data_IF_052435053894
#
_entry.id   IF_052435053894
#
_cell.length_a   1.000
_cell.length_b   1.000
_cell.length_c   1.000
_cell.angle_alpha   90.00
_cell.angle_beta   90.00
_cell.angle_gamma   90.00
#
_symmetry.space_group_name_H-M   'P 1'
#
loop_
_entity.id
_entity.type
_entity.pdbx_description
1 polymer ?
#
# COMPACT_ATOMS: atom_id res chain seq x y z
N UNK A 1 -28.95 -70.26 -13.02
CA UNK A 1 -28.19 -69.01 -12.35
C UNK A 1 -27.33 -68.50 -13.03
N UNK A 2 -27.31 -68.34 -14.41
CA UNK A 2 -25.96 -68.04 -14.87
C UNK A 2 -26.15 -66.32 -15.80
N UNK A 3 -27.57 -65.91 -15.64
CA UNK A 3 -27.68 -64.69 -15.83
C UNK A 3 -27.14 -62.66 -15.09
N UNK A 4 -26.79 -63.66 -13.62
CA UNK A 4 -26.09 -62.49 -12.96
C UNK A 4 -24.46 -62.54 -13.00
N UNK A 5 -24.11 -64.01 -13.13
CA UNK A 5 -22.30 -64.16 -13.19
C UNK A 5 -21.23 -62.74 -14.31
N UNK A 6 -22.27 -62.84 -15.28
CA UNK A 6 -21.84 -62.31 -16.78
C UNK A 6 -22.08 -60.78 -16.66
N UNK A 7 -22.98 -60.34 -16.08
CA UNK A 7 -22.90 -58.88 -15.79
C UNK A 7 -22.07 -58.46 -14.36
N UNK A 8 -21.64 -58.83 -13.72
CA UNK A 8 -20.52 -58.54 -12.88
C UNK A 8 -19.57 -58.67 -13.40
N UNK A 9 -18.90 -59.57 -14.72
CA UNK A 9 -17.40 -59.20 -15.15
C UNK A 9 -17.35 -58.38 -15.59
N UNK A 10 -18.51 -57.89 -16.88
CA UNK A 10 -18.40 -56.59 -17.43
C UNK A 10 -18.40 -55.24 -17.09
N UNK A 11 -19.13 -55.34 -15.79
CA UNK A 11 -19.05 -53.98 -14.97
C UNK A 11 -17.54 -53.61 -13.93
N UNK A 12 -16.80 -54.86 -14.05
CA UNK A 12 -15.56 -55.24 -13.45
C UNK A 12 -14.32 -54.54 -14.34
N UNK A 13 -14.34 -54.95 -15.88
CA UNK A 13 -13.66 -54.39 -16.46
C UNK A 13 -13.94 -53.40 -17.23
N UNK A 14 -15.11 -52.81 -17.15
CA UNK A 14 -15.19 -51.23 -17.17
C UNK A 14 -14.51 -50.42 -16.37
N UNK A 15 -14.81 -50.77 -14.95
CA UNK A 15 -14.43 -49.62 -14.05
C UNK A 15 -12.64 -49.83 -14.19
N UNK A 16 -12.27 -50.84 -14.68
CA UNK A 16 -10.73 -50.93 -14.71
C UNK A 16 -10.17 -50.12 -15.69
N UNK A 17 -10.75 -50.18 -17.15
CA UNK A 17 -10.71 -49.34 -18.36
C UNK A 17 -10.84 -47.94 -18.00
N UNK A 18 -11.70 -47.65 -17.08
CA UNK A 18 -12.00 -45.77 -16.65
C UNK A 18 -10.83 -45.45 -15.77
N UNK A 19 -10.49 -46.37 -14.57
CA UNK A 19 -9.50 -46.07 -13.75
C UNK A 19 -8.46 -45.92 -14.59
N UNK A 20 -7.51 -47.10 -15.64
CA UNK A 20 -6.21 -46.56 -16.42
C UNK A 20 -6.58 -45.47 -17.42
N UNK A 21 -7.75 -44.70 -18.42
CA UNK A 21 -8.24 -43.86 -18.52
C UNK A 21 -7.62 -42.35 -17.93
N UNK A 22 -7.74 -42.57 -16.30
CA UNK A 22 -7.33 -41.58 -15.44
C UNK A 22 -6.48 -41.06 -15.26
N UNK A 23 -5.40 -42.93 -14.71
CA UNK A 23 -4.29 -42.51 -14.41
C UNK A 23 -3.49 -42.09 -15.68
N UNK A 24 -3.76 -42.64 -16.29
CA UNK A 24 -2.92 -42.05 -17.78
C UNK A 24 -2.81 -40.67 -18.26
N UNK A 25 -4.14 -39.74 -17.98
CA UNK A 25 -4.80 -38.56 -17.91
C UNK A 25 -3.66 -37.73 -17.11
N UNK A 26 -3.64 -38.42 -15.74
CA UNK A 26 -2.90 -37.70 -14.65
C UNK A 26 -1.48 -37.96 -14.95
N UNK A 27 -1.28 -38.63 -15.12
CA UNK A 27 0.36 -39.23 -15.92
C UNK A 27 0.75 -37.77 -16.79
N UNK A 28 -0.22 -37.89 -17.60
CA UNK A 28 -0.05 -36.85 -18.58
C UNK A 28 0.07 -35.15 -18.44
N UNK A 29 -1.20 -35.05 -17.54
CA UNK A 29 -0.85 -33.58 -17.12
C UNK A 29 0.11 -33.72 -16.14
N UNK A 30 0.73 -34.18 -15.15
CA UNK A 30 1.75 -34.33 -14.42
C UNK A 30 3.22 -34.38 -15.51
N UNK A 31 3.22 -34.96 -16.79
CA UNK A 31 4.14 -34.57 -17.35
C UNK A 31 4.33 -33.41 -18.39
N UNK A 32 2.84 -32.80 -18.58
CA UNK A 32 2.66 -31.54 -19.12
C UNK A 32 3.29 -30.78 -18.15
N UNK A 33 2.65 -30.36 -17.07
CA UNK A 33 2.82 -29.73 -15.94
C UNK A 33 4.62 -29.74 -15.86
N UNK A 34 5.32 -30.52 -15.67
CA UNK A 34 6.80 -30.81 -15.28
C UNK A 34 7.72 -30.38 -16.66
N UNK A 35 6.90 -30.43 -18.00
CA UNK A 35 7.47 -30.01 -19.44
C UNK A 35 7.32 -28.11 -19.29
N UNK A 36 5.98 -27.68 -18.80
CA UNK A 36 5.81 -26.69 -18.87
C UNK A 36 6.86 -25.59 -17.83
N UNK A 37 6.90 -26.34 -16.70
CA UNK A 37 7.83 -25.76 -15.89
C UNK A 37 9.42 -25.95 -15.93
N UNK A 38 10.17 -26.70 -16.55
CA UNK A 38 11.13 -26.44 -17.56
C UNK A 38 11.22 -25.83 -18.51
N UNK A 39 10.34 -25.32 -19.46
CA UNK A 39 10.23 -24.33 -20.95
C UNK A 39 10.35 -23.06 -19.62
N UNK A 40 10.02 -23.17 -18.61
CA UNK A 40 10.30 -21.61 -17.73
C UNK A 40 11.32 -21.42 -17.29
N UNK A 41 12.09 -22.39 -17.35
CA UNK A 41 13.34 -22.29 -16.47
C UNK A 41 14.62 -21.36 -17.41
N UNK A 42 14.33 -21.08 -18.62
CA UNK A 42 15.45 -20.48 -19.41
C UNK A 42 14.89 -19.12 -19.61
N UNK A 43 13.95 -19.23 -19.35
CA UNK A 43 12.82 -17.24 -19.37
C UNK A 43 12.85 -16.98 -18.27
N UNK A 44 12.64 -17.59 -17.09
CA UNK A 44 12.15 -17.52 -15.92
C UNK A 44 12.48 -16.36 -14.63
N UNK A 45 14.26 -15.68 -14.68
CA UNK A 45 14.56 -14.44 -14.53
C UNK A 45 14.08 -13.38 -14.40
N UNK A 46 13.61 -12.97 -15.72
CA UNK A 46 12.97 -11.50 -16.24
C UNK A 46 11.61 -11.85 -15.83
N UNK A 47 10.67 -12.81 -15.95
CA UNK A 47 9.66 -12.67 -15.28
C UNK A 47 8.91 -12.48 -13.90
N UNK A 48 10.21 -12.54 -13.22
CA UNK A 48 9.86 -12.39 -11.63
C UNK A 48 9.95 -11.00 -10.85
N UNK A 49 10.65 -9.91 -11.93
CA UNK A 49 10.73 -8.87 -11.59
C UNK A 49 9.18 -7.92 -11.66
N UNK A 50 8.24 -8.17 -12.49
CA UNK A 50 7.47 -7.72 -12.96
C UNK A 50 6.02 -8.22 -12.46
N UNK A 51 4.84 -7.30 -11.89
CA UNK A 51 3.22 -7.78 -11.57
C UNK A 51 2.50 -7.06 -12.07
N UNK A 52 1.13 -7.66 -12.41
CA UNK A 52 0.65 -6.88 -13.05
C UNK A 52 -1.04 -7.20 -12.19
N UNK A 53 -1.61 -6.16 -11.73
CA UNK A 53 -3.38 -6.04 -10.88
C UNK A 53 -4.07 -5.69 -11.66
N UNK A 54 -5.23 -5.92 -12.00
CA UNK A 54 -6.38 -4.58 -12.41
C UNK A 54 -7.40 -5.38 -11.76
N UNK A 55 -8.05 -4.22 -11.10
CA UNK A 55 -9.66 -4.13 -10.61
C UNK A 55 -10.36 -3.14 -11.24
N UNK A 56 -11.82 -3.57 -11.55
CA UNK A 56 -13.04 -2.35 -11.86
C UNK A 56 -12.97 -1.74 -9.80
N UNK A 57 -13.03 -0.37 -10.06
CA UNK A 57 -13.64 0.52 -8.71
C UNK A 57 -15.31 0.07 -8.72
N UNK A 58 -15.49 -0.02 -7.54
CA UNK A 58 -17.12 -0.07 -7.00
C UNK A 58 -17.58 1.23 -6.35
N UNK A 59 -18.56 0.94 -6.35
CA UNK A 59 -18.91 1.58 -5.27
C UNK A 59 -18.59 1.98 -3.73
N UNK A 60 -18.04 0.85 -3.11
CA UNK A 60 -18.12 1.01 -2.02
C UNK A 60 -16.11 0.95 -2.19
N UNK A 61 -15.20 1.73 -3.02
CA UNK A 61 -14.03 1.94 -3.07
C UNK A 61 -14.30 3.86 -3.18
N UNK A 62 -15.27 4.02 -3.18
CA UNK A 62 -15.20 5.65 -3.60
C UNK A 62 -16.15 6.38 -2.60
N UNK A 63 -16.24 8.14 -2.57
CA UNK A 63 -16.66 8.30 -1.36
C UNK A 63 -18.20 8.89 -2.46
N UNK A 64 -19.25 9.59 -1.81
CA UNK A 64 -20.46 10.03 -2.57
C UNK A 64 -20.23 10.69 -3.47
N UNK A 65 -19.45 11.40 -4.01
CA UNK A 65 -19.58 12.08 -5.22
C UNK A 65 -19.08 11.14 -6.64
N UNK A 66 -18.10 10.03 -6.12
CA UNK A 66 -18.00 9.03 -6.93
C UNK A 66 -16.64 9.26 -7.30
N UNK A 67 -15.23 9.79 -6.18
CA UNK A 67 -14.17 9.79 -6.76
C UNK A 67 -13.40 8.51 -5.39
N UNK A 68 -12.89 7.73 -6.00
CA UNK A 68 -11.76 6.33 -5.38
C UNK A 68 -10.95 7.10 -4.20
N UNK A 69 -11.14 6.43 -3.43
CA UNK A 69 -10.33 6.62 -1.95
C UNK A 69 -8.92 6.62 -2.29
N UNK A 70 -7.90 7.34 -2.07
CA UNK A 70 -6.55 7.12 -2.06
C UNK A 70 -6.25 6.22 -0.96
N UNK A 71 -7.10 6.03 0.28
CA UNK A 71 -6.49 4.31 0.87
C UNK A 71 -6.86 3.10 -0.20
N UNK A 72 -7.56 2.96 -0.86
CA UNK A 72 -7.70 2.20 -2.00
C UNK A 72 -6.56 1.94 -2.74
N UNK A 73 -6.19 3.15 -3.45
CA UNK A 73 -5.41 3.21 -4.46
C UNK A 73 -4.25 2.85 -3.74
N UNK A 74 -3.58 3.11 -2.14
CA UNK A 74 -2.41 2.81 -1.49
C UNK A 74 -2.37 1.24 -1.00
N UNK A 75 -3.93 0.68 -1.00
CA UNK A 75 -3.66 -0.60 -0.49
C UNK A 75 -3.52 -1.50 -1.92
N UNK A 76 -4.25 -1.07 -3.01
CA UNK A 76 -3.72 -1.97 -4.61
C UNK A 76 -1.98 -1.57 -4.55
N UNK A 77 -1.61 -0.31 -4.49
CA UNK A 77 0.03 -1.12 -4.72
C UNK A 77 0.73 -1.28 -3.89
N UNK A 78 0.53 -1.62 -2.11
CA UNK A 78 0.43 -2.28 -1.55
C UNK A 78 0.56 -4.08 -1.92
N UNK A 79 -0.87 -4.42 -1.96
CA UNK A 79 -0.45 -5.78 -2.67
C UNK A 79 0.21 -5.83 -3.63
N UNK A 80 0.46 -5.16 -4.47
CA UNK A 80 0.84 -5.23 -6.23
C UNK A 80 2.74 -5.50 -5.66
N UNK A 81 3.09 -4.74 -4.70
CA UNK A 81 4.21 -4.20 -4.33
C UNK A 81 4.75 -5.92 -3.48
N UNK A 82 4.09 -6.17 -2.66
CA UNK A 82 4.18 -7.41 -1.94
C UNK A 82 4.20 -8.63 -2.30
N UNK A 83 3.57 -8.92 -3.44
CA UNK A 83 3.10 -9.81 -4.78
C UNK A 83 4.82 -9.96 -5.18
N UNK A 84 4.99 -8.86 -6.13
CA UNK A 84 5.96 -9.64 -6.87
C UNK A 84 7.26 -9.39 -5.73
N UNK A 85 7.48 -8.86 -4.65
CA UNK A 85 8.78 -8.88 -3.28
C UNK A 85 9.06 -9.89 -3.21
N UNK A 86 7.50 -10.62 -2.55
CA UNK A 86 7.41 -12.01 -2.17
C UNK A 86 8.12 -12.43 -2.99
N UNK A 87 7.64 -13.02 -4.39
CA UNK A 87 7.55 -14.03 -5.55
C UNK A 87 9.39 -13.72 -5.20
N UNK A 88 10.27 -12.78 -5.52
CA UNK A 88 11.23 -12.14 -5.82
C UNK A 88 12.35 -13.01 -4.87
N UNK A 89 12.48 -12.47 -3.37
CA UNK A 89 12.42 -13.34 -2.12
C UNK A 89 12.25 -14.97 -1.92
N UNK A 90 12.10 -15.32 -3.11
CA UNK A 90 11.45 -16.97 -2.80
C UNK A 90 12.29 -17.66 -4.23
N UNK A 91 12.74 -16.64 -5.25
CA UNK A 91 13.84 -17.52 -6.21
C UNK A 91 14.59 -18.27 -5.58
N UNK A 92 15.41 -18.11 -5.21
CA UNK A 92 16.50 -19.17 -4.75
C UNK A 92 15.84 -20.07 -3.59
N UNK A 93 16.95 -21.05 -3.11
CA UNK A 93 16.69 -22.41 -2.71
C UNK A 93 17.28 -21.59 -1.18
N UNK A 94 16.21 -21.77 0.05
CA UNK A 94 16.23 -21.48 1.43
C UNK A 94 15.29 -21.32 2.11
N UNK A 95 15.19 -20.70 3.41
CA UNK A 95 13.99 -20.21 4.34
C UNK A 95 13.01 -19.94 3.46
N UNK A 96 11.65 -20.35 3.55
CA UNK A 96 10.58 -19.15 2.51
C UNK A 96 10.75 -18.13 3.40
N UNK A 97 10.17 -16.42 2.41
CA UNK A 97 9.58 -15.47 3.27
C UNK A 97 8.35 -14.81 2.67
N UNK A 98 8.58 -13.41 3.42
CA UNK A 98 6.99 -12.71 3.41
C UNK A 98 8.18 -11.35 3.15
N UNK A 99 7.97 -10.53 1.73
CA UNK A 99 8.16 -9.21 1.58
C UNK A 99 7.14 -8.43 2.70
N UNK A 100 7.90 -7.44 3.77
CA UNK A 100 7.02 -6.84 4.98
C UNK A 100 7.31 -5.26 3.68
N UNK A 101 6.17 -4.60 4.08
CA UNK A 101 6.29 -3.20 3.56
C UNK A 101 6.69 -2.63 4.76
N UNK A 102 8.46 -1.52 4.75
CA UNK A 102 8.82 -0.92 5.66
C UNK A 102 8.88 0.41 5.08
N UNK A 103 8.72 1.27 4.19
CA UNK A 103 8.89 2.27 4.09
C UNK A 103 7.60 2.77 2.48
N UNK A 104 7.31 3.58 2.68
CA UNK A 104 6.51 4.42 1.30
C UNK A 104 7.04 5.26 0.84
N UNK A 105 8.19 5.77 -0.23
CA UNK A 105 8.59 7.00 -0.35
C UNK A 105 7.38 8.02 -0.89
N UNK A 106 7.44 9.32 -0.78
CA UNK A 106 6.06 10.37 -1.25
C UNK A 106 5.14 10.00 -2.21
N UNK A 107 4.17 10.13 -2.50
CA UNK A 107 3.26 9.76 -3.60
C UNK A 107 2.12 11.03 -3.73
N UNK A 108 1.76 10.87 -5.15
CA UNK A 108 1.33 11.91 -5.63
C UNK A 108 -0.16 11.54 -6.51
N UNK A 109 -0.85 12.07 -6.12
CA UNK A 109 -2.30 11.57 -6.80
C UNK A 109 -2.47 12.50 -7.79
N UNK A 110 -2.12 11.68 -9.16
CA UNK A 110 -1.82 13.06 -10.37
C UNK A 110 -2.98 12.80 -11.15
N UNK A 111 -4.35 12.36 -10.99
CA UNK A 111 -5.46 12.22 -11.69
C UNK A 111 -6.77 11.53 -11.07
N UNK A 112 -7.74 12.12 -11.05
CA UNK A 112 -8.51 11.35 -10.12
C UNK A 112 -8.77 10.09 -10.44
N UNK A 113 -9.46 8.70 -9.89
CA UNK A 113 -10.06 7.39 -10.08
C UNK A 113 -11.64 7.34 -10.13
N UNK A 114 -12.59 7.02 -10.91
CA UNK A 114 -14.02 7.51 -10.71
C UNK A 114 -14.56 5.53 -10.41
N UNK A 115 -15.51 5.65 -9.77
CA UNK A 115 -16.52 4.26 -9.87
C UNK A 115 -16.51 3.95 -11.49
N UNK A 116 -16.46 3.03 -11.48
CA UNK A 116 -16.97 2.04 -13.04
C UNK A 116 -15.66 1.99 -13.89
N UNK A 117 -14.41 2.84 -13.35
CA UNK A 117 -13.02 3.06 -14.43
C UNK A 117 -12.29 1.36 -13.64
N UNK A 118 -11.49 1.02 -14.61
CA UNK A 118 -10.64 -0.32 -14.15
C UNK A 118 -8.89 0.46 -13.64
N UNK A 119 -8.44 0.11 -12.92
CA UNK A 119 -7.42 0.28 -12.18
C UNK A 119 -6.26 -0.41 -12.40
N UNK A 120 -5.62 0.18 -13.25
CA UNK A 120 -4.15 -0.85 -13.70
C UNK A 120 -3.02 -0.56 -12.73
N UNK A 121 -2.33 -1.64 -11.94
CA UNK A 121 -1.53 -1.46 -11.16
C UNK A 121 -0.29 -2.31 -11.66
N UNK A 122 0.45 -2.17 -12.23
CA UNK A 122 2.34 -2.44 -12.45
C UNK A 122 3.06 -2.04 -11.80
N UNK A 123 3.92 -3.49 -10.72
CA UNK A 123 4.67 -3.09 -9.78
C UNK A 123 6.26 -3.83 -10.42
N UNK A 124 7.07 -3.18 -10.31
CA UNK A 124 8.32 -3.29 -10.96
C UNK A 124 9.51 -3.65 -9.95
N UNK A 125 10.35 -4.16 -9.68
CA UNK A 125 11.84 -4.45 -8.86
C UNK A 125 12.73 -2.89 -9.63
N UNK A 126 12.80 -2.26 -8.70
CA UNK A 126 13.93 -1.77 -9.53
C UNK A 126 15.36 -1.09 -9.23
N UNK A 127 15.39 -2.08 -7.28
CA UNK A 127 16.28 -2.08 -6.78
C UNK A 127 16.63 -3.07 -5.76
N UNK A 128 17.84 -4.07 -5.56
CA UNK A 128 17.92 -4.81 -4.47
C UNK A 128 19.44 -4.33 -3.72
N UNK A 129 19.05 -4.10 -2.16
CA UNK A 129 20.23 -3.89 -1.33
C UNK A 129 20.22 -5.58 -0.66
N UNK A 130 21.29 -5.46 0.18
CA UNK A 130 21.63 -7.00 0.82
C UNK A 130 20.38 -7.46 1.53
N UNK A 131 19.64 -6.59 2.09
CA UNK A 131 18.00 -6.89 2.87
C UNK A 131 17.02 -6.11 2.68
N UNK A 132 16.65 -5.28 1.32
CA UNK A 132 15.89 -4.96 1.21
C UNK A 132 16.06 -4.69 -0.20
N UNK A 133 14.51 -4.64 -0.92
CA UNK A 133 13.95 -3.95 -2.32
C UNK A 133 13.30 -3.17 -1.98
N UNK A 134 13.74 -2.39 -3.60
CA UNK A 134 12.70 -1.20 -4.09
C UNK A 134 11.78 -1.82 -5.04
N UNK A 135 10.73 -1.57 -4.64
CA UNK A 135 9.30 -1.37 -5.78
C UNK A 135 8.81 -0.16 -6.47
N UNK A 136 9.08 -0.17 -7.58
CA UNK A 136 8.30 0.78 -8.03
C UNK A 136 6.91 0.80 -9.04
N UNK A 137 5.76 0.93 -8.69
CA UNK A 137 4.63 1.49 -8.73
C UNK A 137 4.23 2.04 -9.58
N UNK A 138 3.40 1.80 -10.72
CA UNK A 138 2.67 2.78 -11.88
C UNK A 138 0.91 2.37 -11.71
N UNK A 139 -0.03 3.48 -11.38
CA UNK A 139 -1.43 3.27 -11.51
C UNK A 139 -2.08 3.89 -12.21
N UNK A 140 -2.59 2.88 -13.59
CA UNK A 140 -3.44 3.36 -14.46
C UNK A 140 -4.94 3.40 -14.64
N UNK A 141 -5.49 4.17 -14.62
CA UNK A 141 -7.12 4.33 -14.81
C UNK A 141 -7.94 4.27 -15.62
N UNK A 142 -8.57 3.32 -16.47
CA UNK A 142 -8.97 3.12 -17.89
C UNK A 142 -10.88 3.41 -17.44
N UNK A 143 -10.97 4.55 -18.48
CA UNK A 143 -12.81 4.15 -18.65
C UNK A 143 -12.90 3.65 -20.22
N UNK A 144 -13.35 2.49 -19.20
CA UNK A 144 -13.58 1.08 -20.57
C UNK A 144 -14.60 1.08 -20.96
N UNK A 145 -15.33 2.86 -20.92
CA UNK A 145 -16.51 2.81 -22.39
C UNK A 145 -16.15 3.23 -23.17
N UNK A 146 -14.83 4.69 -22.68
CA UNK A 146 -14.43 5.29 -24.04
C UNK A 146 -13.34 5.58 -24.56
N UNK A 147 -12.35 3.87 -23.92
CA UNK A 147 -10.99 3.64 -23.84
C UNK A 147 -9.87 4.71 -23.11
N UNK A 148 -10.72 5.66 -22.88
CA UNK A 148 -9.07 6.89 -22.23
C UNK A 148 -8.57 6.35 -21.08
N UNK A 149 -7.47 6.33 -21.54
CA UNK A 149 -6.12 6.16 -20.33
C UNK A 149 -5.65 7.32 -19.53
N UNK A 150 -5.59 7.22 -18.19
CA UNK A 150 -4.76 8.17 -17.18
C UNK A 150 -4.18 7.86 -16.29
N UNK A 151 -2.91 8.49 -16.26
CA UNK A 151 -1.59 7.97 -15.02
C UNK A 151 -2.60 8.60 -13.27
N UNK A 152 -3.07 7.16 -12.57
CA UNK A 152 -3.64 8.06 -11.60
C UNK A 152 -2.55 8.67 -10.56
N UNK A 153 -1.49 7.63 -10.06
CA UNK A 153 -0.25 7.14 -9.21
C UNK A 153 0.84 6.94 -9.93
N UNK A 154 1.84 7.29 -9.07
CA UNK A 154 3.45 6.58 -9.10
C UNK A 154 4.17 6.51 -7.59
N UNK A 155 4.37 5.54 -7.61
CA UNK A 155 4.70 5.28 -5.87
C UNK A 155 6.48 4.63 -5.92
N UNK A 156 6.76 4.44 -4.36
CA UNK A 156 7.99 3.78 -4.27
C UNK A 156 7.71 2.91 -3.07
N UNK A 157 8.27 1.77 -3.47
CA UNK A 157 8.24 1.03 -1.98
C UNK A 157 9.27 0.51 -1.56
N UNK A 158 9.55 0.64 -0.17
CA UNK A 158 10.41 -0.53 0.47
C UNK A 158 9.97 -1.84 1.21
N UNK A 159 10.77 -2.59 0.15
CA UNK A 159 10.60 -4.15 1.55
C UNK A 159 11.70 -4.73 1.90
N UNK A 160 11.29 -5.75 2.82
CA UNK A 160 12.23 -6.30 4.08
C UNK A 160 11.64 -7.88 3.77
N UNK A 161 12.30 -8.97 3.11
CA UNK A 161 11.91 -10.06 4.00
C UNK A 161 12.13 -10.83 5.03
N UNK A 162 11.02 -10.93 5.81
CA UNK A 162 10.96 -11.94 7.22
C UNK A 162 10.70 -13.45 6.45
N UNK A 163 11.82 -14.11 7.11
CA UNK A 163 11.53 -15.49 7.43
C UNK A 163 9.80 -16.00 8.23
N UNK A 164 9.26 -17.24 7.15
CA UNK A 164 7.90 -17.38 7.94
C UNK A 164 8.17 -18.21 9.25
N UNK A 165 9.33 -18.33 9.20
CA UNK A 165 9.84 -19.70 10.83
C UNK A 165 9.90 -18.97 11.75
N UNK A 166 10.76 -17.82 11.25
CA UNK A 166 10.85 -16.41 12.07
C UNK A 166 10.87 -15.58 11.93
N UNK A 167 9.75 -14.65 12.04
CA UNK A 167 9.12 -13.40 11.83
C UNK A 167 10.03 -12.33 11.88
N UNK A 168 10.94 -11.83 13.04
CA UNK A 168 11.84 -11.49 13.20
C UNK A 168 13.49 -11.62 12.86
N UNK A 169 13.77 -12.49 12.05
CA UNK A 169 15.11 -12.55 10.86
C UNK A 169 14.97 -12.42 9.01
N UNK A 170 15.18 -10.97 9.39
CA UNK A 170 15.38 -10.66 8.32
C UNK A 170 16.34 -11.16 7.19
N UNK A 171 16.02 -11.47 5.84
CA UNK A 171 16.86 -12.67 5.09
C UNK A 171 17.81 -11.53 4.15
N UNK A 172 18.37 -12.52 3.20
CA UNK A 172 19.10 -11.28 2.23
C UNK A 172 18.11 -11.47 0.73
N UNK A 173 18.41 -10.39 0.03
CA UNK A 173 17.52 -10.23 -0.86
C UNK A 173 18.10 -10.83 -2.19
N UNK A 174 17.99 -11.58 -3.18
CA UNK A 174 18.14 -12.05 -4.27
C UNK A 174 18.57 -10.82 -5.34
N UNK A 175 19.84 -10.93 -5.91
CA UNK A 175 20.42 -9.65 -6.54
C UNK A 175 19.67 -10.12 -8.07
N UNK A 176 18.82 -8.63 -8.55
CA UNK A 176 18.50 -8.59 -9.65
C UNK A 176 19.33 -8.10 -11.01
N UNK A 177 19.25 -8.60 -11.89
CA UNK A 177 19.73 -7.92 -13.29
C UNK A 177 19.43 -7.05 -13.75
N UNK A 178 20.04 -5.41 -13.85
CA UNK A 178 20.01 -4.44 -14.15
C UNK A 178 19.60 -4.06 -15.83
N UNK A 179 19.02 -3.59 -16.21
CA UNK A 179 19.19 -3.31 -17.78
C UNK A 179 20.52 -2.01 -18.21
N UNK A 180 21.08 -1.41 -17.18
CA UNK A 180 22.23 -0.80 -17.47
C UNK A 180 22.85 -0.59 -16.19
N UNK A 181 24.33 -0.02 -16.15
CA UNK A 181 24.72 0.32 -14.88
C UNK A 181 24.84 1.84 -14.36
N UNK A 182 23.54 2.50 -15.25
CA UNK A 182 23.25 3.64 -14.81
C UNK A 182 21.72 3.45 -14.18
N UNK A 183 21.42 3.10 -14.74
CA UNK A 183 20.22 1.80 -13.42
C UNK A 183 20.12 1.45 -12.24
N UNK A 184 21.31 0.82 -12.22
CA UNK A 184 21.85 0.00 -11.01
C UNK A 184 22.47 1.57 -9.82
N UNK A 185 23.21 2.33 -10.37
CA UNK A 185 23.57 3.46 -9.42
C UNK A 185 22.25 4.44 -9.19
N UNK A 186 21.17 4.72 -10.05
CA UNK A 186 20.69 5.14 -9.74
C UNK A 186 19.57 4.37 -8.67
N UNK A 187 19.49 3.56 -8.69
CA UNK A 187 18.77 2.28 -7.38
C UNK A 187 19.38 2.95 -6.72
N UNK A 188 21.44 2.26 -6.41
CA UNK A 188 21.71 2.63 -5.27
C UNK A 188 21.38 4.17 -4.73
N UNK A 189 21.53 5.77 -5.59
CA UNK A 189 21.08 6.64 -4.96
C UNK A 189 19.86 6.83 -4.10
N UNK A 190 18.95 6.23 -4.81
CA UNK A 190 17.69 6.12 -4.06
C UNK A 190 17.95 5.92 -2.46
N UNK A 191 18.27 4.45 -2.83
CA UNK A 191 18.84 3.65 -1.58
C UNK A 191 19.32 4.08 -0.42
N UNK A 192 20.50 5.15 -0.61
CA UNK A 192 21.21 5.95 0.20
C UNK A 192 20.27 7.17 0.67
N UNK A 193 19.27 7.78 -0.12
CA UNK A 193 18.85 8.67 0.63
C UNK A 193 17.64 8.51 1.20
N UNK A 194 16.64 7.42 1.45
CA UNK A 194 15.79 6.83 1.96
C UNK A 194 16.87 6.58 3.35
N UNK A 195 17.83 5.97 3.16
CA UNK A 195 18.32 5.61 4.75
C UNK A 195 18.78 6.89 5.16
N UNK A 196 19.24 7.66 4.68
CA UNK A 196 19.74 8.99 5.25
C UNK A 196 18.44 9.30 5.82
N UNK A 197 17.39 9.94 5.45
CA UNK A 197 16.20 10.87 5.81
C UNK A 197 15.64 9.78 7.15
N UNK A 198 15.81 8.26 6.92
CA UNK A 198 15.11 7.68 8.38
C UNK A 198 16.11 7.93 9.13
N UNK A 199 16.81 7.87 9.64
CA UNK A 199 18.19 8.55 10.52
C UNK A 199 17.95 9.47 11.41
N UNK A 200 17.46 10.57 9.97
CA UNK A 200 17.36 12.06 10.79
C UNK A 200 15.58 11.90 11.12
N UNK A 201 14.69 11.30 10.86
CA UNK A 201 12.89 10.93 11.26
C UNK A 201 12.88 10.50 12.67
N UNK A 202 13.68 9.32 12.83
CA UNK A 202 13.73 8.42 13.85
C UNK A 202 13.82 9.28 15.10
N UNK A 203 14.80 10.16 15.23
CA UNK A 203 15.31 10.84 16.26
C UNK A 203 13.73 12.06 16.76
N UNK A 204 12.53 12.29 15.89
CA UNK A 204 11.41 12.46 16.69
C UNK A 204 11.05 11.96 18.05
N UNK A 205 10.02 12.81 19.14
CA UNK A 205 10.24 12.04 20.15
C UNK A 205 8.46 11.82 19.84
N UNK A 206 7.97 10.68 20.32
CA UNK A 206 6.38 10.57 20.09
C UNK A 206 5.86 11.03 20.86
N UNK A 207 5.75 12.12 19.87
CA UNK A 207 4.10 12.75 20.55
C UNK A 207 2.59 12.07 20.46
N UNK A 208 1.66 12.92 21.37
CA UNK A 208 0.98 11.66 21.78
C UNK A 208 -0.32 13.20 21.34
N UNK A 209 -1.39 12.80 20.76
CA UNK A 209 -2.50 13.64 19.88
C UNK A 209 -2.85 13.60 21.34
N UNK A 210 -3.06 15.03 21.76
CA UNK A 210 -4.31 15.33 22.91
C UNK A 210 -5.86 15.48 22.37
N UNK A 211 -6.40 15.09 23.31
CA UNK A 211 -7.99 15.72 23.15
C UNK A 211 -8.53 16.67 22.58
N UNK A 212 -9.18 16.95 21.32
CA UNK A 212 -9.52 18.06 20.83
C UNK A 212 -9.92 19.32 22.09
N UNK A 213 -9.26 20.64 21.63
CA UNK A 213 -8.81 22.06 21.93
C UNK A 213 -10.35 22.31 21.28
N UNK A 214 -11.35 23.15 22.20
CA UNK A 214 -12.54 23.95 21.63
C UNK A 214 -13.17 23.55 19.66
N UNK A 215 -14.31 22.89 20.02
CA UNK A 215 -15.28 22.74 18.90
C UNK A 215 -15.62 23.86 17.63
N UNK A 216 -14.77 25.28 18.18
CA UNK A 216 -15.23 26.25 17.40
C UNK A 216 -14.87 25.94 15.98
N UNK A 217 -15.98 26.06 14.77
CA UNK A 217 -15.62 26.05 13.30
C UNK A 217 -13.90 26.29 12.92
N UNK A 218 -13.61 25.14 12.18
CA UNK A 218 -12.18 26.10 11.20
C UNK A 218 -10.70 26.03 12.68
N UNK A 219 -11.14 25.22 13.71
CA UNK A 219 -10.03 25.20 14.38
C UNK A 219 -9.54 23.88 14.35
N UNK A 220 -8.32 23.18 14.97
CA UNK A 220 -8.20 22.04 15.12
C UNK A 220 -8.87 20.86 15.46
N UNK A 221 -9.15 21.38 16.70
CA UNK A 221 -10.25 20.36 17.22
C UNK A 221 -11.91 19.84 16.90
N UNK A 222 -12.17 21.01 16.32
CA UNK A 222 -13.18 20.72 15.20
C UNK A 222 -13.63 19.83 14.49
N UNK A 223 -11.88 19.60 13.34
CA UNK A 223 -12.01 18.66 12.66
C UNK A 223 -11.50 17.27 13.24
N UNK A 224 -10.35 17.52 13.93
CA UNK A 224 -9.58 16.51 14.68
C UNK A 224 -10.89 14.83 14.81
N UNK A 225 -9.99 13.66 14.49
CA UNK A 225 -10.98 12.67 14.59
C UNK A 225 -10.35 11.54 14.35
N UNK A 226 -10.91 10.25 15.09
CA UNK A 226 -10.16 9.03 15.23
C UNK A 226 -11.09 8.09 14.80
N UNK A 227 -10.33 6.61 14.26
CA UNK A 227 -11.05 5.64 14.15
C UNK A 227 -10.31 4.80 15.24
N UNK A 228 -11.16 3.63 15.70
CA UNK A 228 -10.68 2.52 16.02
C UNK A 228 -10.90 1.40 15.78
N UNK A 229 -10.00 0.75 15.25
CA UNK A 229 -10.06 -0.76 14.55
C UNK A 229 -9.81 -1.80 15.40
N UNK A 230 -10.33 -3.03 15.15
CA UNK A 230 -10.06 -4.56 16.16
C UNK A 230 -9.30 -4.91 14.82
N UNK A 231 -7.71 -5.77 15.27
CA UNK A 231 -7.41 -5.74 13.71
C UNK A 231 -7.74 -7.30 13.71
N UNK A 232 -8.53 -7.96 12.94
CA UNK A 232 -8.97 -9.23 12.07
C UNK A 232 -8.17 -9.95 11.19
N UNK A 233 -8.61 -11.23 11.00
CA UNK A 233 -7.56 -12.19 10.31
C UNK A 233 -7.27 -11.76 8.59
N UNK A 234 -8.65 -11.04 8.29
CA UNK A 234 -8.48 -10.40 6.60
C UNK A 234 -7.63 -9.31 6.76
N UNK A 235 -6.93 -8.27 7.40
CA UNK A 235 -6.53 -7.32 7.86
C UNK A 235 -4.83 -8.10 7.62
N UNK A 236 -4.89 -9.30 8.25
CA UNK A 236 -3.04 -9.83 8.05
C UNK A 236 -2.64 -10.50 7.32
N UNK A 237 -1.47 -10.51 7.25
CA UNK A 237 -0.61 -11.58 6.41
C UNK A 237 -0.69 -12.66 6.49
N UNK A 238 -0.08 -13.96 6.09
CA UNK A 238 -0.12 -15.62 6.92
C UNK A 238 0.38 -16.13 8.49
N UNK A 239 1.43 -14.35 8.61
CA UNK A 239 2.08 -14.16 10.03
C UNK A 239 1.40 -13.41 11.31
N UNK A 240 -0.12 -13.37 11.00
CA UNK A 240 -0.68 -12.95 11.97
C UNK A 240 -0.23 -11.01 12.07
N UNK A 241 0.43 -10.48 11.16
CA UNK A 241 0.68 -9.14 11.30
C UNK A 241 -0.07 -8.45 9.89
N UNK A 242 -0.62 -7.19 10.28
CA UNK A 242 -1.77 -6.29 9.37
C UNK A 242 -0.53 -6.03 8.32
N UNK A 243 -1.77 -6.16 6.72
CA UNK A 243 -0.50 -5.87 5.71
C UNK A 243 -0.77 -3.98 5.66
N UNK A 244 0.54 -3.30 4.99
CA UNK A 244 0.40 -2.03 5.20
C UNK A 244 -0.29 -1.47 4.52
N UNK A 245 -1.34 -2.26 3.52
CA UNK A 245 -2.21 -1.28 2.79
C UNK A 245 -3.51 -1.17 3.31
N UNK A 246 -3.88 -2.37 4.54
CA UNK A 246 -4.60 -1.76 5.29
C UNK A 246 -4.36 -0.53 6.20
N UNK A 247 -3.12 -0.38 6.80
CA UNK A 247 -2.77 0.81 7.75
C UNK A 247 -3.47 1.80 6.79
N UNK A 248 -2.68 2.07 5.64
CA UNK A 248 -2.66 3.16 4.96
C UNK A 248 -3.90 3.29 4.59
N UNK A 249 -5.00 2.40 4.21
CA UNK A 249 -6.47 2.74 3.85
C UNK A 249 -6.75 3.46 5.58
N UNK A 250 -7.13 2.33 6.15
CA UNK A 250 -7.30 3.10 7.76
C UNK A 250 -6.93 4.80 8.09
N UNK A 251 -5.59 5.27 7.47
CA UNK A 251 -5.46 6.29 7.81
C UNK A 251 -5.53 7.59 6.76
N UNK A 252 -5.92 7.04 5.29
CA UNK A 252 -6.32 7.79 4.25
C UNK A 252 -8.02 8.58 5.14
N UNK A 253 -8.59 7.27 5.39
CA UNK A 253 -9.92 7.52 5.47
C UNK A 253 -9.92 8.40 7.01
N UNK A 254 -9.34 8.56 7.78
CA UNK A 254 -9.79 9.49 9.26
C UNK A 254 -8.91 10.47 8.39
N UNK A 255 -7.55 10.77 7.62
CA UNK A 255 -7.23 12.26 7.01
C UNK A 255 -9.02 12.40 5.88
N UNK A 256 -8.92 11.85 5.50
CA UNK A 256 -10.36 12.34 4.48
C UNK A 256 -11.73 12.96 5.45
N UNK A 257 -11.64 12.19 6.45
CA UNK A 257 -12.89 12.26 7.86
C UNK A 257 -12.71 14.08 8.13
N UNK A 258 -11.26 14.30 8.41
CA UNK A 258 -10.75 15.44 9.26
C UNK A 258 -10.75 16.72 7.77
N UNK A 259 -10.43 16.21 6.79
CA UNK A 259 -10.55 16.93 5.48
C UNK A 259 -12.36 17.65 5.64
N UNK A 260 -13.13 16.50 5.23
CA UNK A 260 -14.53 17.07 4.94
C UNK A 260 -14.85 17.44 6.28
N UNK A 261 -14.69 17.55 7.50
CA UNK A 261 -14.77 18.07 8.17
C UNK A 261 -14.55 19.60 8.51
N UNK A 262 -13.43 19.74 7.41
CA UNK A 262 -13.13 21.28 7.85
C UNK A 262 -13.85 22.04 6.47
N UNK A 263 -13.58 21.19 5.81
CA UNK A 263 -13.88 21.99 4.70
C UNK A 263 -15.28 21.85 3.79
N UNK A 264 -16.22 20.88 4.56
CA UNK A 264 -17.59 20.88 3.96
C UNK A 264 -17.79 20.59 2.60
N UNK A 265 -17.19 19.64 1.77
CA UNK A 265 -17.10 19.59 0.69
C UNK A 265 -16.62 18.55 0.02
N UNK A 266 -16.67 18.23 -1.16
CA UNK A 266 -16.16 17.25 -1.77
C UNK A 266 -14.25 17.10 -1.41
N UNK A 267 -13.89 16.13 -1.38
CA UNK A 267 -12.60 16.26 -0.71
C UNK A 267 -11.87 14.90 -1.68
N UNK A 268 -10.63 15.01 -1.88
CA UNK A 268 -9.48 14.25 -2.48
C UNK A 268 -8.21 13.96 -1.70
N UNK A 269 -7.25 12.84 -1.62
CA UNK A 269 -6.07 12.87 -1.15
C UNK A 269 -5.44 13.34 -2.56
N UNK A 270 -4.13 14.18 -2.58
CA UNK A 270 -3.32 14.48 -3.49
C UNK A 270 -2.25 14.42 -3.60
N UNK A 271 -1.77 14.19 -2.01
CA UNK A 271 -0.23 13.63 -1.66
C UNK A 271 -0.40 12.74 -0.18
N UNK A 272 0.50 12.02 -0.12
CA UNK A 272 1.16 11.59 0.91
C UNK A 272 2.58 11.74 0.85
N UNK A 273 3.13 11.93 2.13
CA UNK A 273 4.33 12.27 1.63
C UNK A 273 5.00 11.06 2.97
N UNK A 274 5.79 10.90 2.82
CA UNK A 274 7.10 9.12 3.12
C UNK A 274 6.56 8.60 4.31
N UNK A 275 5.98 7.21 4.29
CA UNK A 275 5.73 6.78 5.54
C UNK A 275 6.06 5.67 5.76
N UNK A 276 7.25 5.37 7.41
CA UNK A 276 7.70 4.13 8.00
C UNK A 276 6.85 3.45 8.76
N UNK A 277 6.92 2.57 8.42
CA UNK A 277 6.33 1.37 9.48
C UNK A 277 7.27 0.90 10.61
N UNK A 278 7.04 1.85 11.70
CA UNK A 278 7.69 1.92 12.93
C UNK A 278 8.01 0.44 13.51
N UNK A 279 6.86 -0.33 13.74
CA UNK A 279 6.50 -1.58 14.28
C UNK A 279 5.37 -2.19 13.81
N UNK A 280 5.48 -3.83 13.38
CA UNK A 280 4.29 -4.48 13.46
C UNK A 280 3.20 -4.98 14.12
N UNK A 281 2.17 -4.69 13.53
CA UNK A 281 0.45 -4.91 14.33
C UNK A 281 0.25 -5.69 14.07
N UNK A 282 0.37 -6.95 15.51
CA UNK A 282 -0.51 -8.60 15.03
C UNK A 282 -1.59 -8.32 15.48
N UNK A 283 -2.11 -9.48 14.66
CA UNK A 283 -3.87 -9.92 14.82
C UNK A 283 -4.34 -9.55 16.48
N UNK A 284 -5.79 -9.30 16.70
CA UNK A 284 -5.98 -8.93 17.60
C UNK A 284 -5.52 -7.73 18.42
N UNK A 285 -4.21 -6.57 18.07
CA UNK A 285 -4.93 -5.57 18.43
C UNK A 285 -5.58 -4.77 18.01
N UNK A 286 -5.86 -3.51 18.68
CA UNK A 286 -6.73 -2.31 18.92
C UNK A 286 -5.94 -1.35 17.92
N UNK A 287 -5.92 -0.76 17.49
CA UNK A 287 -5.50 0.29 16.48
C UNK A 287 -6.10 1.39 16.37
N UNK A 288 -5.87 2.21 17.62
CA UNK A 288 -6.07 3.85 17.44
C UNK A 288 -5.71 5.16 16.07
N UNK A 289 -6.36 5.23 15.04
CA UNK A 289 -5.80 5.98 13.92
C UNK A 289 -6.29 7.24 14.05
N UNK A 290 -5.66 8.61 14.54
CA UNK A 290 -6.01 9.37 14.73
C UNK A 290 -5.61 10.72 13.24
N UNK A 291 -6.29 11.64 13.84
CA UNK A 291 -6.05 12.73 12.69
C UNK A 291 -6.79 14.05 12.69
N UNK A 292 -5.34 14.90 12.63
CA UNK A 292 -5.52 16.49 12.92
C UNK A 292 -4.88 17.20 12.08
N UNK A 293 -5.36 18.36 11.62
CA UNK A 293 -4.94 19.32 10.89
C UNK A 293 -3.53 20.23 11.20
N UNK A 294 -2.87 19.77 10.29
CA UNK A 294 -1.23 20.52 10.91
C UNK A 294 -1.35 22.18 9.99
N UNK A 295 -1.19 22.18 8.89
CA UNK A 295 -1.43 23.20 8.27
C UNK A 295 -2.42 23.49 7.11
N UNK A 296 -2.39 24.54 6.78
CA UNK A 296 -3.78 24.70 5.31
C UNK A 296 -3.15 26.00 4.28
N UNK A 297 -3.17 25.36 2.89
CA UNK A 297 -2.59 26.58 2.35
C UNK A 297 -4.28 27.18 1.61
N UNK A 298 -3.75 28.04 0.35
CA UNK A 298 -5.18 28.37 0.06
C UNK A 298 -5.95 27.25 -0.66
N UNK A 299 -5.75 26.37 -1.17
CA UNK A 299 -6.27 25.35 -1.79
C UNK A 299 -5.77 23.79 -1.53
N UNK A 300 -5.18 23.50 0.07
CA UNK A 300 -4.82 22.23 -0.14
C UNK A 300 -5.24 22.32 1.58
N UNK A 301 -5.29 21.22 2.16
CA UNK A 301 -4.79 20.88 3.71
C UNK A 301 -3.65 19.68 4.02
N UNK A 302 -2.72 20.07 5.11
CA UNK A 302 -2.10 19.16 5.52
C UNK A 302 -2.76 18.65 7.03
N UNK A 303 -2.69 17.37 6.93
CA UNK A 303 -3.04 16.54 7.92
C UNK A 303 -2.22 15.67 8.70
N UNK A 304 -1.69 15.51 9.62
CA UNK A 304 -1.13 14.42 10.68
C UNK A 304 -2.04 13.49 10.60
N UNK A 305 -1.35 11.81 10.45
CA UNK A 305 -2.14 10.90 10.50
C UNK A 305 -0.83 9.90 11.48
N UNK A 306 -1.42 10.04 12.91
CA UNK A 306 -0.88 8.90 13.71
C UNK A 306 -1.72 7.40 14.16
N UNK A 307 -1.23 6.45 13.73
CA UNK A 307 -1.44 4.97 14.21
C UNK A 307 -0.81 4.28 15.64
N UNK A 308 -1.10 4.02 16.34
CA UNK A 308 -1.58 3.95 18.07
C UNK A 308 -1.86 2.62 17.95
N UNK A 309 -0.66 1.38 18.34
CA UNK A 309 -1.49 0.06 18.48
C UNK A 309 -1.15 -0.50 20.03
N UNK A 310 -2.32 -1.32 20.38
CA UNK A 310 -2.17 -1.43 21.78
C UNK A 310 -2.50 -3.21 21.63
N UNK A 311 -1.98 -4.39 22.23
CA UNK A 311 -2.49 -5.51 22.83
C UNK A 311 -4.23 -5.65 23.37
N UNK A 312 -5.11 -6.16 23.64
CA UNK A 312 -6.67 -6.34 23.92
C UNK A 312 -5.61 -7.40 25.37
N UNK A 313 -4.93 -8.20 25.07
CA UNK A 313 -4.49 -9.42 25.96
C UNK A 313 -3.73 -9.07 26.85
N UNK A 314 -2.66 -8.25 26.17
CA UNK A 314 -0.97 -8.14 27.03
C UNK A 314 -1.16 -6.61 26.94
N UNK A 315 -2.02 -5.92 27.89
CA UNK A 315 -2.72 -4.79 28.28
C UNK A 315 -1.81 -3.57 29.17
N UNK A 316 -0.94 -4.41 29.71
CA UNK A 316 0.27 -4.26 30.73
C UNK A 316 1.75 -3.58 29.65
N UNK A 317 1.78 -4.18 28.15
CA UNK A 317 2.63 -3.54 27.28
C UNK A 317 2.42 -2.15 26.71
N UNK A 318 1.46 -1.70 27.30
CA UNK A 318 0.96 0.01 26.74
C UNK A 318 0.51 -0.31 25.31
N UNK A 319 0.32 1.03 24.83
CA UNK A 319 0.40 1.39 23.55
C UNK A 319 1.76 1.44 22.97
N UNK A 320 2.08 1.60 21.88
CA UNK A 320 2.92 1.59 21.01
C UNK A 320 2.91 2.81 19.78
N UNK A 321 3.38 3.35 19.38
CA UNK A 321 3.37 4.44 17.94
C UNK A 321 3.68 3.05 16.38
N UNK A 322 3.10 2.89 15.97
CA UNK A 322 3.35 1.96 14.90
C UNK A 322 3.55 2.81 13.62
N UNK A 323 3.00 3.82 13.37
CA UNK A 323 3.21 4.68 12.04
C UNK A 323 2.63 5.94 12.46
N UNK A 324 3.04 6.82 11.32
CA UNK A 324 2.53 7.95 11.26
C UNK A 324 2.93 8.67 10.04
N UNK A 325 2.16 9.33 9.61
CA UNK A 325 2.48 9.83 8.12
C UNK A 325 1.72 11.09 8.15
N UNK A 326 1.95 12.33 6.78
CA UNK A 326 1.32 13.33 6.48
C UNK A 326 0.59 13.56 5.04
N UNK A 327 -0.68 13.68 5.60
CA UNK A 327 -1.90 13.36 4.07
C UNK A 327 -1.72 14.98 3.90
N UNK A 328 -1.89 15.55 2.33
CA UNK A 328 -2.40 16.64 1.84
C UNK A 328 -3.87 16.25 1.18
N UNK A 329 -4.89 16.98 1.33
CA UNK A 329 -5.96 16.79 1.13
C UNK A 329 -6.20 17.89 0.11
N UNK A 330 -7.33 18.13 -1.09
CA UNK A 330 -7.82 19.13 -2.09
C UNK A 330 -9.41 19.01 -1.58
N UNK A 331 -9.65 20.35 -1.63
CA UNK A 331 -11.30 20.49 -1.51
C UNK A 331 -11.99 20.62 -3.50
N UNK A 332 -12.68 19.94 -3.96
CA UNK A 332 -13.29 19.85 -5.41
C UNK A 332 -14.14 20.63 -5.06
N UNK A 333 -15.15 21.00 -6.28
CA UNK A 333 -16.24 21.83 -6.76
C UNK A 333 -17.16 20.33 -7.50
N UNK A 334 -18.67 20.31 -8.04
CA UNK A 334 -19.02 19.57 -8.82
C UNK A 334 -18.41 19.26 -10.28
N UNK A 335 -17.57 19.96 -10.51
CA UNK A 335 -16.43 20.00 -11.52
C UNK A 335 -15.44 19.07 -11.81
N UNK A 336 -15.25 18.74 -10.46
CA UNK A 336 -13.53 18.42 -10.26
C UNK A 336 -12.60 19.35 -10.01
N UNK A 337 -12.90 20.50 -9.99
CA UNK A 337 -11.84 21.84 -9.61
C UNK A 337 -11.72 22.11 -8.45
N UNK A 338 -10.36 21.95 -8.55
CA UNK A 338 -9.66 22.45 -6.63
C UNK A 338 -10.52 23.67 -6.49
N UNK A 339 -11.24 23.85 -5.27
CA UNK A 339 -11.47 25.27 -4.36
C UNK A 339 -11.16 25.79 -3.14
N UNK A 340 -11.17 26.97 -2.80
CA UNK A 340 -10.13 27.68 -1.70
C UNK A 340 -10.41 26.73 -0.43
N UNK A 341 -9.46 26.43 0.26
CA UNK A 341 -10.59 26.02 1.48
C UNK A 341 -9.77 27.42 2.56
N UNK A 342 -10.77 26.61 3.72
CA UNK A 342 -11.08 27.91 4.94
C UNK A 342 -9.66 27.61 5.67
N UNK A 343 -9.50 29.12 5.80
CA UNK A 343 -8.49 29.12 6.97
C UNK A 343 -8.23 28.20 8.48
N UNK A 344 -7.48 27.53 9.04
CA UNK A 344 -7.13 26.87 10.16
C UNK A 344 -6.87 27.84 11.03
N UNK A 345 -7.54 28.28 12.01
CA UNK A 345 -7.59 28.77 13.21
C UNK A 345 -6.48 27.61 14.06
N UNK A 346 -5.98 28.45 14.67
CA UNK A 346 -4.67 28.48 15.51
C UNK A 346 -4.22 28.30 16.44
N UNK A 347 -4.45 27.74 17.43
CA UNK A 347 -4.55 27.93 19.23
C UNK A 347 -3.71 27.43 19.87
N UNK A 348 -2.74 28.58 20.82
CA UNK A 348 -1.43 27.52 21.37
C UNK A 348 -0.08 27.65 20.72
N UNK A 349 1.07 27.64 21.21
CA UNK A 349 2.25 27.43 20.70
C UNK A 349 2.26 26.20 19.67
N UNK A 350 1.75 24.93 21.15
CA UNK A 350 1.67 23.66 19.99
C UNK A 350 1.18 23.53 18.90
N UNK A 351 -0.32 23.99 18.47
CA UNK A 351 -0.56 24.13 17.41
C UNK A 351 -0.01 24.94 16.05
N UNK A 352 0.58 26.21 16.74
CA UNK A 352 1.41 27.47 15.89
C UNK A 352 2.88 26.31 15.47
N UNK A 353 3.43 25.94 16.17
CA UNK A 353 4.69 25.51 16.10
C UNK A 353 4.89 24.03 14.63
N UNK A 354 3.26 23.33 14.85
CA UNK A 354 2.85 22.63 13.85
C UNK A 354 2.47 23.08 12.28
N UNK A 355 1.85 24.22 12.70
CA UNK A 355 1.36 25.25 11.79
C UNK A 355 2.86 25.79 10.75
N UNK A 356 3.63 26.19 11.34
CA UNK A 356 4.78 26.86 10.48
C UNK A 356 5.84 25.75 10.11
N UNK A 357 5.53 24.05 10.98
CA UNK A 357 6.49 22.77 10.35
C UNK A 357 5.66 22.64 8.96
N UNK A 358 4.49 22.62 9.22
CA UNK A 358 3.97 22.26 7.74
C UNK A 358 3.83 23.13 6.60
N UNK A 359 3.53 24.40 7.16
CA UNK A 359 4.40 25.41 6.11
C UNK A 359 5.49 24.87 5.02
N UNK A 360 7.00 24.70 5.58
CA UNK A 360 7.92 24.35 5.44
C UNK A 360 7.87 23.50 4.68
N UNK A 361 7.15 22.34 5.26
CA UNK A 361 7.01 21.13 4.40
C UNK A 361 6.56 21.60 3.20
N UNK A 362 5.63 22.12 3.23
CA UNK A 362 4.72 22.70 1.74
C UNK A 362 5.18 23.34 0.97
N UNK A 363 6.42 24.41 1.43
CA UNK A 363 7.26 25.11 0.22
C UNK A 363 8.40 24.23 -0.25
N UNK A 364 8.97 23.27 0.36
CA UNK A 364 10.13 22.49 -0.08
C UNK A 364 9.59 21.32 -0.82
N UNK A 365 7.62 20.92 -0.65
CA UNK A 365 7.03 19.88 -1.75
C UNK A 365 6.87 20.91 -2.86
N UNK A 366 6.69 22.24 -2.95
CA UNK A 366 6.09 23.10 -4.14
C UNK A 366 7.28 23.32 -5.09
N UNK A 367 8.80 23.86 -4.12
CA UNK A 367 9.92 23.45 -4.94
C UNK A 367 10.31 22.35 -5.41
N UNK A 368 10.36 21.24 -5.05
CA UNK A 368 10.31 19.76 -6.03
C UNK A 368 9.55 19.84 -6.63
N UNK A 369 8.06 19.87 -6.76
CA UNK A 369 7.28 20.09 -7.82
C UNK A 369 7.36 20.80 -9.04
N UNK A 370 8.09 22.00 -8.83
CA UNK A 370 8.26 23.01 -9.71
C UNK A 370 9.46 22.54 -10.41
N UNK A 371 10.69 22.34 -9.77
CA UNK A 371 11.67 21.40 -10.11
C UNK A 371 11.81 20.71 -11.57
N UNK A 372 10.69 19.33 -10.58
CA UNK A 372 10.69 17.70 -11.63
C UNK A 372 9.86 18.59 -12.91
N UNK A 373 9.13 19.72 -12.81
CA UNK A 373 8.17 19.98 -14.10
C UNK A 373 9.18 21.11 -14.88
N UNK A 374 10.61 21.10 -14.54
CA UNK A 374 11.55 22.03 -15.12
C UNK A 374 12.35 20.90 -15.92
N UNK A 375 12.07 19.95 -15.30
CA UNK A 375 13.27 18.69 -15.56
C UNK A 375 12.39 17.64 -16.62
N UNK A 376 10.91 17.77 -16.71
CA UNK A 376 10.30 16.86 -17.71
C UNK A 376 9.66 17.96 -19.36
N UNK A 377 10.32 19.10 -18.78
CA UNK A 377 9.90 20.20 -20.20
C UNK A 377 11.59 20.00 -20.90
#
# INVERSE_FOLDING_TARGET
MDCSRAQQSQASDEVDKTTAVVEKQQHSQSKQVSKDVREGETTGAWKCTKNHLSRIMRPDDANVAGNVHGGNILKMIEEAGCIVGTRHCNTQNGDRCLAALVRVEKTEFLSPVFIGEVTHVTAEITHTSKHSLEVQVKVMAENILTGAKKLANKAALWYVPCSLQNVDKIMEVPPIKYASAEQEEEGRKRYEAQKMERLETKARPEEMMPSPPNPEKHTVGFSQSSLIHLVGPSDCTLHDYVHGGVTMKLMDEVAGIVAARHCNTNIVTASVDAINFHRKIKKGCVVTVTGRLTFVSNKSMEIEVLVDASSVVEAEKGKYRAVSAFFTFISLDKDNKPLPVPALKVEGEDEQRRFDEGKVRYLQNKEKRLSDKMRGQ
#
